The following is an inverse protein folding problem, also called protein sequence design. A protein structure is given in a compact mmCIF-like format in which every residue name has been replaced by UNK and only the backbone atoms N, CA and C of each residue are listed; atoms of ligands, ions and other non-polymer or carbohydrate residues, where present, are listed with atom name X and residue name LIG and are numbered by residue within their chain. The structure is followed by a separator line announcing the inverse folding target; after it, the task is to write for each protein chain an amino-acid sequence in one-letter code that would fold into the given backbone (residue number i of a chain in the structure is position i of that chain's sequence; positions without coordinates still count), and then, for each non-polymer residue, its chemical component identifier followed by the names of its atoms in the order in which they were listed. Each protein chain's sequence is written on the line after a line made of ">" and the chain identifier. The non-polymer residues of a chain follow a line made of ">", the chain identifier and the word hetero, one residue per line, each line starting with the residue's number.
data_IF_543657278795
#
_entry.id   IF_543657278795
#
_cell.length_a   1.000
_cell.length_b   1.000
_cell.length_c   1.000
_cell.angle_alpha   90.00
_cell.angle_beta   90.00
_cell.angle_gamma   90.00
#
_symmetry.space_group_name_H-M   'P 1'
#
loop_
_entity.id
_entity.type
_entity.pdbx_description
1 polymer ?
#
# COMPACT_ATOMS: atom_id res chain seq x y z
N UNK A 1 -20.00 -12.23 14.16
CA UNK A 1 -18.40 -11.95 14.66
C UNK A 1 -18.69 -10.54 15.51
N UNK A 2 -17.99 -10.43 16.74
CA UNK A 2 -18.29 -9.41 17.17
C UNK A 2 -17.13 -8.19 17.17
N UNK A 3 -16.98 -6.97 17.63
CA UNK A 3 -16.08 -5.73 16.75
C UNK A 3 -14.99 -6.07 17.68
N UNK A 4 -14.83 -6.89 19.07
CA UNK A 4 -13.56 -7.31 19.62
C UNK A 4 -13.07 -8.49 19.37
N UNK A 5 -13.58 -9.26 18.74
CA UNK A 5 -12.82 -10.34 17.83
C UNK A 5 -12.48 -10.32 16.47
N UNK A 6 -13.33 -9.03 15.59
CA UNK A 6 -12.20 -8.65 14.57
C UNK A 6 -11.13 -7.89 15.27
N UNK A 7 -11.53 -7.27 16.04
CA UNK A 7 -10.15 -6.05 16.60
C UNK A 7 -8.97 -7.26 17.07
N UNK A 8 -8.98 -8.33 17.62
CA UNK A 8 -8.51 -9.54 18.59
C UNK A 8 -7.75 -9.86 16.97
N UNK A 9 -8.72 -10.01 16.42
CA UNK A 9 -7.71 -11.31 14.93
C UNK A 9 -6.92 -10.58 14.26
N UNK A 10 -7.31 -9.50 13.79
CA UNK A 10 -6.35 -7.77 13.52
C UNK A 10 -4.78 -8.00 13.83
N UNK A 11 -5.23 -7.59 15.41
CA UNK A 11 -3.76 -7.59 16.18
C UNK A 11 -2.95 -8.99 16.30
N UNK A 12 -3.60 -10.43 16.18
CA UNK A 12 -2.82 -11.42 15.93
C UNK A 12 -2.08 -11.65 14.34
N UNK A 13 -2.96 -11.17 13.53
CA UNK A 13 -2.34 -10.66 12.06
C UNK A 13 -1.04 -10.03 11.75
N UNK A 14 -1.05 -8.73 13.07
CA UNK A 14 -0.17 -7.56 13.09
C UNK A 14 0.94 -8.37 13.54
N UNK A 15 1.06 -9.25 14.67
CA UNK A 15 2.07 -9.90 15.71
C UNK A 15 2.91 -10.70 14.30
N UNK A 16 2.04 -11.47 13.68
CA UNK A 16 2.70 -12.19 12.23
C UNK A 16 3.22 -11.47 11.64
N UNK A 17 2.73 -10.54 11.10
CA UNK A 17 3.08 -9.21 9.86
C UNK A 17 4.83 -9.57 10.52
N UNK A 18 4.80 -8.76 11.98
CA UNK A 18 6.27 -8.32 12.56
C UNK A 18 7.23 -9.15 12.72
N UNK A 19 6.75 -10.47 13.02
CA UNK A 19 8.06 -11.73 13.13
C UNK A 19 8.72 -11.56 11.67
N UNK A 20 7.91 -11.31 10.37
CA UNK A 20 8.44 -11.43 9.18
C UNK A 20 9.04 -10.45 8.76
N UNK A 21 8.62 -9.53 9.42
CA UNK A 21 9.24 -7.81 8.93
C UNK A 21 10.90 -7.80 9.97
N UNK A 22 10.71 -8.51 10.44
CA UNK A 22 11.81 -8.24 11.59
C UNK A 22 12.86 -9.13 11.18
N UNK A 23 12.66 -10.27 10.13
CA UNK A 23 14.26 -10.95 9.46
C UNK A 23 14.08 -10.44 8.18
N UNK A 24 13.33 -9.71 7.42
CA UNK A 24 13.57 -8.83 6.76
C UNK A 24 14.34 -7.78 6.42
N UNK A 25 14.12 -7.06 7.68
CA UNK A 25 14.58 -6.07 7.93
C UNK A 25 16.15 -5.93 7.75
N UNK A 26 16.55 -7.04 8.39
CA UNK A 26 17.85 -7.35 8.42
C UNK A 26 18.83 -8.01 6.80
N UNK A 27 18.26 -8.31 6.06
CA UNK A 27 18.69 -8.45 4.64
C UNK A 27 18.11 -7.35 4.31
N UNK A 28 17.81 -6.32 4.36
CA UNK A 28 17.55 -5.30 3.26
C UNK A 28 18.72 -4.13 3.46
N UNK A 29 19.63 -3.85 2.85
CA UNK A 29 20.18 -2.80 2.91
C UNK A 29 19.77 -1.19 2.79
N UNK A 30 20.33 -0.30 3.33
CA UNK A 30 20.12 0.89 3.54
C UNK A 30 19.13 1.19 3.82
N UNK A 31 18.86 2.74 3.88
CA UNK A 31 17.22 3.12 4.33
C UNK A 31 15.85 2.58 4.33
N UNK A 32 15.15 2.21 4.90
CA UNK A 32 14.31 1.10 4.69
C UNK A 32 13.01 1.86 5.57
N UNK A 33 12.05 1.69 4.77
CA UNK A 33 10.59 2.32 6.16
C UNK A 33 9.46 2.06 5.56
N UNK A 34 8.58 1.06 6.84
CA UNK A 34 7.51 0.44 7.07
C UNK A 34 6.56 1.31 6.98
N UNK A 35 5.47 0.81 6.14
CA UNK A 35 4.16 1.40 6.08
C UNK A 35 3.45 0.62 5.66
N UNK A 36 2.22 1.16 5.18
CA UNK A 36 0.61 0.41 5.41
C UNK A 36 -0.01 1.25 3.90
N UNK A 37 -0.52 0.91 2.89
CA UNK A 37 -1.15 0.82 1.56
C UNK A 37 -2.49 1.65 2.26
N UNK A 38 -3.24 1.13 3.33
CA UNK A 38 -4.14 1.59 4.02
C UNK A 38 -4.26 1.37 5.42
N UNK A 39 -5.43 2.16 6.48
CA UNK A 39 -5.64 1.49 7.65
C UNK A 39 -6.74 0.68 7.39
N UNK A 40 -7.92 0.62 8.76
CA UNK A 40 -8.89 -0.66 8.70
C UNK A 40 -9.82 0.65 9.42
N UNK A 41 -10.92 -0.24 9.11
CA UNK A 41 -12.84 0.47 10.36
C UNK A 41 -13.06 -0.79 11.12
N UNK A 42 -12.77 -0.16 12.25
CA UNK A 42 -13.31 -1.22 13.44
C UNK A 42 -14.75 -1.15 14.01
N UNK A 43 -15.57 -0.36 12.98
CA UNK A 43 -16.73 0.25 13.45
C UNK A 43 -17.26 1.82 13.69
N UNK A 44 -16.47 2.65 13.18
CA UNK A 44 -16.34 3.93 12.73
C UNK A 44 -17.73 4.22 12.33
N UNK A 45 -17.96 5.60 12.09
CA UNK A 45 -19.34 5.78 11.29
C UNK A 45 -19.54 6.35 10.19
N UNK A 46 -19.71 5.69 9.29
CA UNK A 46 -19.73 6.44 8.04
C UNK A 46 -20.55 7.88 7.69
N UNK A 47 -20.04 8.48 6.63
CA UNK A 47 -20.93 9.47 5.90
C UNK A 47 -21.22 9.59 4.57
N UNK A 48 -22.23 9.77 4.30
CA UNK A 48 -23.44 10.47 4.96
C UNK A 48 -24.34 9.58 5.23
N UNK A 49 -24.28 8.39 4.86
CA UNK A 49 -25.21 7.76 5.44
C UNK A 49 -24.21 7.38 6.80
N UNK A 50 -25.31 7.16 7.99
CA UNK A 50 -24.60 6.85 9.38
C UNK A 50 -24.24 5.76 9.98
N UNK A 51 -24.23 4.54 9.27
CA UNK A 51 -23.95 3.26 9.27
C UNK A 51 -22.71 2.98 9.78
N UNK A 52 -22.46 1.38 10.75
CA UNK A 52 -21.07 1.69 10.85
C UNK A 52 -20.33 0.72 9.92
N UNK A 53 -19.32 0.73 9.39
CA UNK A 53 -18.09 0.40 8.59
C UNK A 53 -16.99 -0.05 9.49
N UNK A 54 -17.10 -1.50 8.87
CA UNK A 54 -15.39 -2.32 9.21
C UNK A 54 -15.60 -3.42 8.36
N UNK A 55 -13.82 -3.48 8.20
CA UNK A 55 -12.91 -3.36 6.99
C UNK A 55 -12.59 -1.74 6.00
N UNK A 56 -12.12 -2.43 4.72
CA UNK A 56 -11.79 -1.22 4.11
C UNK A 56 -12.52 -0.99 2.49
N UNK A 57 -13.77 -0.70 2.80
CA UNK A 57 -14.79 -1.10 1.21
C UNK A 57 -14.48 0.64 0.82
N UNK A 58 -13.82 -0.12 -0.79
CA UNK A 58 -13.53 0.55 -2.26
C UNK A 58 -14.74 1.97 -2.21
N UNK A 59 -13.87 3.28 -1.84
CA UNK A 59 -14.21 4.42 -2.55
C UNK A 59 -14.62 5.08 -0.98
N UNK A 60 -14.90 4.42 0.13
CA UNK A 60 -14.80 5.51 1.57
C UNK A 60 -13.24 6.06 2.10
N UNK A 61 -13.19 7.38 1.77
CA UNK A 61 -11.95 7.82 2.62
C UNK A 61 -12.56 8.69 4.23
N UNK A 62 -12.14 8.09 4.80
CA UNK A 62 -12.12 8.21 6.18
C UNK A 62 -11.02 7.97 6.89
N UNK A 63 -10.80 9.16 7.97
CA UNK A 63 -9.26 9.60 8.62
C UNK A 63 -8.72 8.00 9.15
N UNK A 64 -9.20 6.87 9.12
CA UNK A 64 -8.91 5.40 9.89
C UNK A 64 -8.31 4.79 8.32
N UNK A 65 -8.86 4.96 7.20
CA UNK A 65 -8.56 4.12 6.53
C UNK A 65 -7.41 5.04 5.78
N UNK A 66 -7.05 6.14 6.06
CA UNK A 66 -5.95 7.17 5.10
C UNK A 66 -4.80 7.14 5.85
N UNK A 67 -4.89 7.14 7.30
CA UNK A 67 -3.87 7.05 8.00
C UNK A 67 -2.63 5.97 8.39
N UNK A 68 -1.82 5.75 8.36
CA UNK A 68 -1.22 4.55 7.87
C UNK A 68 0.42 4.74 8.70
N UNK A 69 0.79 3.80 9.26
CA UNK A 69 2.09 4.23 10.11
C UNK A 69 3.33 4.41 9.02
N UNK A 70 4.66 5.34 9.60
CA UNK A 70 5.47 5.47 9.04
C UNK A 70 6.33 5.46 9.81
N UNK A 71 7.18 4.21 9.41
CA UNK A 71 8.26 3.46 10.38
C UNK A 71 9.23 3.71 9.41
N UNK A 72 10.64 4.36 9.61
CA UNK A 72 11.88 4.49 9.71
C UNK A 72 12.50 3.65 10.59
N UNK A 73 13.51 2.72 9.66
CA UNK A 73 14.11 1.82 10.14
C UNK A 73 15.09 2.38 10.73
N UNK A 74 16.31 2.30 11.62
CA UNK A 74 17.94 2.28 11.86
C UNK A 74 18.39 2.54 10.53
N UNK A 75 19.41 3.30 10.09
CA UNK A 75 20.19 2.83 8.90
C UNK A 75 21.58 3.86 9.13
N UNK A 76 22.83 3.37 8.72
CA UNK A 76 23.68 4.02 8.53
C UNK A 76 24.29 4.45 7.64
N UNK A 77 23.54 4.13 6.21
CA UNK A 77 23.79 4.29 4.78
C UNK A 77 22.57 4.18 3.52
N UNK A 78 22.71 5.18 2.77
CA UNK A 78 21.60 4.75 1.40
C UNK A 78 21.81 3.79 0.51
N UNK A 79 20.76 3.29 0.23
CA UNK A 79 21.51 2.39 -0.60
C UNK A 79 21.72 2.93 -2.07
N UNK A 80 22.62 2.65 -2.78
CA UNK A 80 23.38 2.61 -3.60
C UNK A 80 22.32 2.71 -5.39
N UNK A 81 21.88 3.51 -5.56
CA UNK A 81 21.14 3.25 -6.87
C UNK A 81 21.76 3.30 -8.13
N UNK A 82 21.58 3.22 -9.46
CA UNK A 82 22.21 3.34 -10.62
C UNK A 82 20.88 3.48 -11.54
N UNK A 83 21.42 3.99 -12.46
CA UNK A 83 20.27 4.37 -13.76
C UNK A 83 20.24 3.33 -14.72
N UNK A 84 19.03 2.98 -14.79
CA UNK A 84 18.82 1.80 -15.52
C UNK A 84 18.79 2.05 -17.25
N UNK A 85 19.46 1.51 -17.89
CA UNK A 85 19.24 2.24 -19.52
C UNK A 85 17.62 1.81 -20.33
N UNK A 86 17.49 2.81 -20.79
CA UNK A 86 16.34 2.53 -21.28
C UNK A 86 16.07 1.09 -22.06
N UNK A 87 14.76 0.73 -21.75
CA UNK A 87 14.79 -1.16 -23.01
C UNK A 87 13.96 -0.27 -23.87
N UNK A 88 14.70 -0.17 -25.21
CA UNK A 88 14.33 0.00 -26.31
C UNK A 88 13.17 -0.68 -27.01
N UNK A 89 12.74 -1.44 -26.21
CA UNK A 89 11.95 -3.18 -26.40
C UNK A 89 10.29 -2.17 -26.71
N UNK A 90 10.27 -1.51 -25.55
CA UNK A 90 8.87 -0.84 -25.94
C UNK A 90 8.82 0.54 -26.99
N UNK A 91 9.98 0.64 -27.29
CA UNK A 91 9.79 1.80 -28.61
C UNK A 91 9.82 1.25 -29.99
N UNK A 92 9.58 -0.13 -29.44
CA UNK A 92 8.98 -0.92 -31.09
C UNK A 92 7.62 -1.42 -31.21
N UNK A 93 6.71 -1.03 -30.17
CA UNK A 93 5.63 -0.84 -30.28
C UNK A 93 4.99 0.37 -31.57
N UNK A 94 4.40 -0.16 -32.24
CA UNK A 94 3.62 0.41 -33.21
C UNK A 94 2.74 1.79 -32.68
N UNK A 95 2.93 3.10 -33.80
CA UNK A 95 1.86 4.16 -33.29
C UNK A 95 0.79 4.01 -33.15
N UNK A 96 0.15 2.68 -33.85
CA UNK A 96 -1.12 2.60 -33.79
C UNK A 96 -1.96 2.19 -32.59
N UNK A 97 -1.10 0.73 -32.07
CA UNK A 97 -1.47 0.36 -30.74
C UNK A 97 -0.82 1.24 -29.44
N UNK A 98 -0.17 2.32 -29.89
CA UNK A 98 0.16 3.78 -29.23
C UNK A 98 -0.76 4.03 -28.71
N UNK A 99 -1.38 4.45 -29.90
CA UNK A 99 -3.10 5.09 -29.89
C UNK A 99 -4.25 4.99 -29.70
N UNK A 100 -4.34 3.46 -30.27
CA UNK A 100 -5.34 3.14 -29.31
C UNK A 100 -5.62 2.58 -27.89
N UNK A 101 -4.15 2.30 -27.13
CA UNK A 101 -4.05 2.01 -25.61
C UNK A 101 -4.26 3.36 -25.28
N UNK A 102 -4.35 4.40 -25.92
CA UNK A 102 -4.58 5.95 -24.94
C UNK A 102 -6.02 6.38 -25.30
N UNK A 103 -5.92 5.86 -26.11
CA UNK A 103 -8.13 6.30 -26.68
C UNK A 103 -8.21 5.32 -25.56
N UNK A 104 -8.18 4.02 -25.03
CA UNK A 104 -8.78 3.08 -24.41
C UNK A 104 -8.72 3.90 -22.63
N UNK A 105 -7.65 4.53 -22.33
CA UNK A 105 -6.87 5.27 -20.99
C UNK A 105 -8.35 6.64 -21.32
N UNK A 106 -8.75 6.70 -22.03
CA UNK A 106 -9.50 8.40 -22.55
C UNK A 106 -8.97 9.25 -22.88
N UNK A 107 -7.48 9.45 -23.33
CA UNK A 107 -6.63 10.24 -23.86
C UNK A 107 -7.17 10.07 -25.32
N UNK A 108 -7.11 11.83 -26.15
CA UNK A 108 -7.15 11.60 -27.41
C UNK A 108 -6.46 11.63 -28.33
#
# INVERSE_FOLDING_TARGET
>A
MTEKRVHEAYRENLAIVHEIITDLINDLDGKTVITSDHGELFGERLYPIPVRGILHKRGIRLDPLTTVPWHECPYSSRRTTFSEVPDDSIRKLDKETVESRLKSLGYR
#
